data_IF_070005035143
#
_entry.id   IF_070005035143
#
_cell.length_a   1.000
_cell.length_b   1.000
_cell.length_c   1.000
_cell.angle_alpha   90.00
_cell.angle_beta   90.00
_cell.angle_gamma   90.00
#
_symmetry.space_group_name_H-M   'P 1'
#
loop_
_entity.id
_entity.type
_entity.pdbx_description
1 polymer ?
#
# COMPACT_ATOMS: atom_id res chain seq x y z
N UNK A 1 -13.33 -27.14 -0.21
CA UNK A 1 -12.45 -25.90 -0.32
C UNK A 1 -11.35 -26.38 -0.79
N UNK A 2 -10.60 -25.59 -2.03
CA UNK A 2 -9.71 -26.05 -2.57
C UNK A 2 -8.67 -25.86 -1.61
N UNK A 3 -7.82 -26.17 -1.43
CA UNK A 3 -5.91 -26.02 -0.28
C UNK A 3 -5.74 -23.98 -1.52
N UNK A 4 -6.26 -23.29 -0.69
CA UNK A 4 -5.77 -21.82 -1.57
C UNK A 4 -4.34 -22.02 -0.70
N UNK A 5 -3.38 -21.93 -2.13
CA UNK A 5 -2.11 -21.76 -1.50
C UNK A 5 -1.75 -20.23 -1.25
N UNK A 6 -1.57 -20.68 -0.11
CA UNK A 6 -0.75 -19.69 0.77
C UNK A 6 1.07 -19.30 0.84
N UNK A 7 1.39 -19.56 -0.55
CA UNK A 7 2.83 -19.17 -0.28
C UNK A 7 2.99 -17.91 -0.53
N UNK A 8 3.95 -17.16 0.37
CA UNK A 8 4.66 -16.15 0.19
C UNK A 8 6.04 -16.08 -0.27
N UNK A 9 6.13 -15.16 -1.21
CA UNK A 9 7.50 -15.29 -1.76
C UNK A 9 8.13 -13.73 -1.57
N UNK A 10 9.30 -13.32 -0.52
CA UNK A 10 10.09 -12.03 -0.23
C UNK A 10 10.87 -11.90 -0.87
N UNK A 11 11.36 -10.62 -0.98
CA UNK A 11 12.43 -10.17 -2.25
C UNK A 11 12.93 -9.27 -1.08
N UNK A 12 14.57 -9.30 -1.06
CA UNK A 12 14.96 -8.43 -0.28
C UNK A 12 16.12 -7.18 -1.79
N UNK A 13 15.66 -6.19 -2.19
CA UNK A 13 16.14 -5.62 -3.21
C UNK A 13 16.14 -6.38 -4.17
N UNK A 14 15.07 -7.16 -4.58
CA UNK A 14 15.08 -7.70 -5.61
C UNK A 14 15.17 -9.22 -5.43
N UNK A 15 16.21 -9.38 -4.40
CA UNK A 15 16.60 -10.61 -4.88
C UNK A 15 15.87 -11.47 -3.76
N UNK A 16 15.14 -13.13 -4.24
CA UNK A 16 14.70 -13.91 -3.13
C UNK A 16 15.16 -14.06 -2.30
N UNK A 17 14.52 -14.02 -0.78
CA UNK A 17 15.07 -14.54 0.62
C UNK A 17 15.09 -16.27 0.50
N UNK A 18 16.49 -16.35 0.79
CA UNK A 18 16.44 -18.36 0.70
C UNK A 18 15.55 -18.52 2.28
N UNK A 19 15.51 -20.17 2.18
CA UNK A 19 15.04 -20.68 3.31
C UNK A 19 14.11 -20.35 4.30
N UNK A 20 12.98 -19.57 3.55
CA UNK A 20 11.83 -19.29 4.20
C UNK A 20 10.76 -20.50 4.68
N UNK A 21 10.24 -20.90 5.08
CA UNK A 21 9.52 -22.16 5.97
C UNK A 21 8.77 -21.79 6.23
N UNK A 22 8.28 -20.64 7.04
CA UNK A 22 6.65 -19.63 7.39
C UNK A 22 7.45 -18.40 7.67
N UNK A 23 5.74 -17.81 7.23
CA UNK A 23 5.94 -16.30 6.84
C UNK A 23 4.87 -15.99 7.32
N UNK A 24 4.93 -14.43 8.21
CA UNK A 24 3.45 -13.81 8.23
C UNK A 24 3.77 -12.49 8.02
N UNK A 25 2.36 -11.70 7.13
CA UNK A 25 3.16 -10.34 6.79
C UNK A 25 1.78 -9.78 7.90
N UNK A 26 1.84 -8.84 7.86
CA UNK A 26 0.92 -7.76 9.11
C UNK A 26 1.35 -6.18 8.68
N UNK A 27 -0.07 -5.58 8.50
CA UNK A 27 0.18 -4.21 7.88
C UNK A 27 -1.38 -4.03 8.23
N UNK A 28 -0.67 -2.57 7.87
CA UNK A 28 -2.28 -1.73 7.28
C UNK A 28 -1.79 -0.51 6.70
N UNK A 29 -2.46 -0.36 5.66
CA UNK A 29 -2.28 0.95 4.88
C UNK A 29 -3.71 1.58 4.62
N UNK A 30 -3.17 2.92 4.16
CA UNK A 30 -4.44 3.84 3.83
C UNK A 30 -4.33 4.60 2.42
N UNK A 31 -5.11 5.34 2.03
CA UNK A 31 -4.90 6.39 0.82
C UNK A 31 -4.18 7.29 1.99
N UNK A 32 -3.52 8.28 0.79
CA UNK A 32 -2.43 9.22 1.43
C UNK A 32 -1.05 8.73 1.72
N UNK A 33 -0.20 9.60 1.83
CA UNK A 33 1.42 9.50 2.02
C UNK A 33 1.73 9.42 3.38
N UNK A 34 0.78 9.01 4.65
CA UNK A 34 1.32 8.69 5.63
C UNK A 34 2.02 7.67 5.93
N UNK A 35 2.97 7.09 7.18
CA UNK A 35 3.86 6.23 7.16
C UNK A 35 3.07 5.40 7.58
N UNK A 36 2.67 4.54 7.32
CA UNK A 36 2.08 3.00 7.81
C UNK A 36 3.04 2.12 7.73
N UNK A 37 2.64 1.18 8.42
CA UNK A 37 4.50 0.18 8.74
C UNK A 37 3.68 -1.51 8.39
N UNK A 38 4.32 -2.39 7.75
CA UNK A 38 3.87 -3.46 7.33
C UNK A 38 5.21 -3.90 8.56
N UNK A 39 4.90 -5.26 9.27
CA UNK A 39 5.70 -6.28 9.71
C UNK A 39 5.41 -7.65 9.29
N UNK A 40 6.67 -8.40 8.89
CA UNK A 40 7.14 -9.15 8.14
C UNK A 40 7.57 -9.90 9.25
N UNK A 41 7.46 -11.06 9.62
CA UNK A 41 7.31 -12.14 10.40
C UNK A 41 7.86 -13.71 10.33
N UNK A 42 9.37 -13.94 10.04
CA UNK A 42 9.63 -15.27 9.88
C UNK A 42 10.05 -16.43 10.86
N UNK A 43 9.80 -17.18 10.65
CA UNK A 43 10.24 -18.10 11.85
C UNK A 43 11.78 -19.72 11.15
N UNK A 44 12.84 -19.51 11.97
CA UNK A 44 13.73 -20.52 11.16
C UNK A 44 14.28 -20.28 10.35
N UNK A 45 13.95 -18.58 9.52
CA UNK A 45 15.46 -18.60 8.60
C UNK A 45 16.73 -18.86 8.98
N UNK A 46 16.88 -19.32 7.92
CA UNK A 46 18.58 -19.31 7.67
C UNK A 46 19.42 -18.11 7.83
N UNK A 47 20.73 -18.71 8.20
CA UNK A 47 21.50 -17.29 8.62
C UNK A 47 21.91 -16.39 7.14
N UNK A 48 21.84 -16.97 6.13
CA UNK A 48 22.02 -16.54 4.92
C UNK A 48 20.83 -15.69 4.69
N UNK A 49 19.64 -16.01 4.43
CA UNK A 49 18.44 -15.36 4.54
C UNK A 49 18.26 -14.02 5.18
N UNK A 50 18.89 -14.20 6.61
CA UNK A 50 19.03 -13.13 7.84
C UNK A 50 19.57 -11.75 7.35
N UNK A 51 21.20 -12.58 6.97
CA UNK A 51 21.79 -11.72 6.95
C UNK A 51 21.63 -10.85 5.30
N UNK A 52 20.80 -11.41 4.52
CA UNK A 52 20.67 -10.71 3.68
C UNK A 52 19.03 -9.74 3.65
N UNK A 53 18.35 -9.87 4.59
CA UNK A 53 17.47 -8.89 4.87
C UNK A 53 17.96 -7.91 5.68
N UNK A 54 18.97 -7.98 6.60
CA UNK A 54 19.53 -7.36 7.52
C UNK A 54 20.64 -6.16 6.45
N UNK A 55 21.31 -6.73 5.20
CA UNK A 55 21.52 -5.95 4.11
C UNK A 55 20.60 -5.28 3.59
N UNK A 56 19.56 -5.08 3.18
CA UNK A 56 17.95 -5.01 2.29
C UNK A 56 18.07 -3.15 2.78
N UNK A 57 17.67 -2.25 1.71
CA UNK A 57 16.88 -1.44 2.05
C UNK A 57 15.54 -1.54 1.74
N UNK A 58 15.29 -2.22 0.83
CA UNK A 58 13.64 -2.62 0.48
C UNK A 58 13.37 -4.55 0.21
N UNK A 59 12.22 -4.43 0.67
CA UNK A 59 11.32 -5.05 1.26
C UNK A 59 10.27 -5.09 0.12
N UNK A 60 9.86 -6.24 -0.32
CA UNK A 60 8.72 -6.98 -1.03
C UNK A 60 8.54 -7.91 -0.56
N UNK A 61 7.00 -8.21 -0.50
CA UNK A 61 6.18 -9.45 -0.34
C UNK A 61 5.22 -9.64 -1.24
N UNK A 62 4.97 -10.64 -2.07
CA UNK A 62 4.42 -10.82 -3.17
C UNK A 62 3.63 -12.39 -2.71
N UNK A 63 2.24 -12.73 -3.07
CA UNK A 63 1.52 -14.05 -3.27
C UNK A 63 1.33 -14.03 -4.70
N UNK A 64 1.56 -15.22 -4.92
CA UNK A 64 1.09 -15.59 -6.85
C UNK A 64 2.41 -14.70 -7.76
N UNK A 65 1.21 -14.07 -8.34
CA UNK A 65 1.93 -13.26 -9.65
C UNK A 65 1.63 -11.65 -9.03
N UNK A 66 1.09 -11.16 -7.54
CA UNK A 66 0.34 -10.14 -6.90
C UNK A 66 1.59 -9.45 -5.65
N UNK A 67 2.15 -8.43 -5.41
CA UNK A 67 2.54 -7.79 -4.23
C UNK A 67 1.29 -7.35 -3.39
N UNK A 68 2.11 -7.61 -2.03
CA UNK A 68 0.85 -7.84 -1.27
C UNK A 68 1.58 -6.66 -0.13
N UNK A 69 2.59 -6.38 0.12
CA UNK A 69 3.07 -5.10 0.62
C UNK A 69 4.84 -5.19 -0.23
N UNK A 70 5.00 -3.40 -0.38
CA UNK A 70 6.37 -3.41 -0.49
C UNK A 70 6.82 -2.03 -0.17
N UNK A 71 7.97 -2.04 0.14
CA UNK A 71 8.80 -0.62 0.62
C UNK A 71 9.61 -0.93 1.31
N UNK A 72 10.46 0.56 2.04
CA UNK A 72 11.53 0.53 2.69
C UNK A 72 11.92 0.13 3.38
N UNK A 73 13.00 -0.84 4.13
CA UNK A 73 13.15 -1.45 5.28
C UNK A 73 13.48 -0.39 6.22
N UNK A 74 12.67 -0.94 7.50
CA UNK A 74 13.21 0.20 8.57
C UNK A 74 14.26 -0.31 9.51
N UNK A 75 13.62 -1.62 10.35
CA UNK A 75 14.55 -2.16 11.19
C UNK A 75 14.05 -3.60 10.67
N UNK A 76 15.43 -4.41 11.62
CA UNK A 76 15.11 -6.02 11.48
C UNK A 76 15.51 -6.44 12.78
N UNK A 77 14.91 -7.20 13.47
CA UNK A 77 14.94 -8.04 14.80
C UNK A 77 15.02 -9.30 14.85
N UNK A 78 15.65 -9.80 15.13
CA UNK A 78 16.13 -11.06 15.80
C UNK A 78 15.72 -12.04 17.19
N UNK A 79 14.38 -12.99 17.96
CA UNK A 79 14.03 -13.03 18.87
C UNK A 79 14.39 -14.51 18.76
N UNK A 80 14.86 -14.66 19.61
CA UNK A 80 14.69 -16.45 20.16
C UNK A 80 13.76 -17.03 21.04
N UNK A 81 13.14 -17.76 20.52
CA UNK A 81 11.88 -18.31 21.19
C UNK A 81 12.00 -19.73 21.25
N UNK A 82 11.14 -20.68 22.52
CA UNK A 82 10.95 -21.85 22.72
C UNK A 82 11.17 -22.70 21.77
N UNK A 83 10.61 -22.41 20.06
CA UNK A 83 10.78 -23.49 18.84
C UNK A 83 11.50 -22.93 18.08
N UNK A 84 12.60 -22.32 18.46
CA UNK A 84 13.44 -21.51 17.42
C UNK A 84 13.77 -20.17 17.42
N UNK A 85 13.73 -19.25 16.35
CA UNK A 85 14.13 -18.27 16.04
C UNK A 85 12.80 -17.38 14.91
N UNK A 86 12.75 -16.16 15.71
CA UNK A 86 11.60 -15.21 14.74
C UNK A 86 12.32 -14.18 14.33
N UNK A 87 12.43 -13.97 13.21
CA UNK A 87 13.22 -12.55 12.35
C UNK A 87 11.99 -12.01 12.29
N UNK A 88 11.84 -10.59 12.68
CA UNK A 88 11.31 -9.59 12.34
C UNK A 88 11.48 -8.20 11.43
N UNK A 89 10.90 -8.06 10.79
CA UNK A 89 10.92 -7.12 8.98
C UNK A 89 10.17 -6.10 9.40
N UNK A 90 10.60 -4.55 9.90
CA UNK A 90 9.54 -3.71 9.41
C UNK A 90 10.00 -2.72 8.54
N UNK A 91 8.87 -2.30 7.62
CA UNK A 91 9.11 -1.86 6.57
C UNK A 91 8.17 -0.63 6.13
N UNK A 92 7.77 0.26 5.49
CA UNK A 92 7.63 1.21 4.84
C UNK A 92 6.93 1.63 3.37
N UNK A 93 6.21 1.90 2.66
CA UNK A 93 5.74 1.70 1.44
C UNK A 93 6.30 3.76 0.96
N UNK A 94 6.07 4.17 2.12
CA UNK A 94 5.67 5.70 2.08
C UNK A 94 6.87 6.30 2.98
N UNK A 95 7.63 5.48 3.53
CA UNK A 95 8.94 5.95 4.61
C UNK A 95 9.30 6.87 3.67
N UNK A 96 10.04 6.61 2.34
CA UNK A 96 10.82 7.44 1.80
C UNK A 96 10.31 8.98 1.16
N UNK A 97 9.10 8.87 1.11
CA UNK A 97 8.17 10.40 0.86
C UNK A 97 8.04 10.86 2.21
N UNK A 98 8.67 10.42 3.26
CA UNK A 98 8.44 11.14 4.54
C UNK A 98 9.17 11.40 4.84
N UNK A 99 10.50 10.77 4.94
CA UNK A 99 11.76 11.43 5.24
C UNK A 99 12.49 12.35 4.71
N UNK A 100 12.24 12.47 3.50
CA UNK A 100 12.90 13.55 2.36
C UNK A 100 12.46 14.71 2.05
N UNK A 101 13.29 15.83 3.19
CA UNK A 101 12.82 17.08 2.60
C UNK A 101 13.35 17.69 1.04
N UNK A 102 12.15 18.58 0.79
CA UNK A 102 11.74 18.72 -0.26
C UNK A 102 11.73 20.74 -0.69
N UNK A 103 12.50 21.30 -1.25
CA UNK A 103 12.74 22.67 -1.53
C UNK A 103 12.61 22.79 -2.63
N UNK A 104 11.59 23.51 -3.53
CA UNK A 104 11.17 23.75 -5.23
C UNK A 104 10.37 24.89 -5.36
N UNK A 105 10.49 25.58 -6.20
CA UNK A 105 9.58 26.49 -6.70
C UNK A 105 9.09 26.21 -7.97
N UNK A 106 7.63 26.16 -8.05
CA UNK A 106 7.40 25.78 -9.51
C UNK A 106 6.23 27.61 -9.98
N UNK A 107 6.56 27.62 -11.43
CA UNK A 107 6.09 28.24 -11.74
C UNK A 107 4.40 28.34 -12.44
N UNK A 108 4.01 29.77 -12.54
CA UNK A 108 2.52 30.10 -12.46
C UNK A 108 2.53 29.27 -14.14
N UNK A 109 1.34 29.19 -14.06
CA UNK A 109 0.04 27.87 -15.10
C UNK A 109 0.99 26.87 -15.31
N UNK A 110 1.58 26.22 -14.67
CA UNK A 110 2.21 25.11 -14.52
C UNK A 110 0.62 23.83 -14.23
N UNK A 111 0.75 22.33 -14.76
CA UNK A 111 -0.06 21.51 -13.77
C UNK A 111 -0.12 21.13 -12.91
N UNK A 112 -1.07 20.77 -12.34
CA UNK A 112 -1.03 20.02 -10.99
C UNK A 112 -0.01 18.55 -11.04
N UNK A 113 -0.33 18.23 -12.24
CA UNK A 113 0.91 16.72 -12.77
C UNK A 113 1.63 16.80 -12.58
N UNK A 114 2.12 18.17 -13.44
CA UNK A 114 3.71 18.40 -13.63
C UNK A 114 4.35 18.87 -12.41
N UNK A 115 3.71 19.51 -11.53
CA UNK A 115 3.85 20.32 -10.17
C UNK A 115 4.40 18.84 -9.26
N UNK A 116 3.48 17.84 -9.51
CA UNK A 116 3.61 16.56 -8.67
C UNK A 116 4.62 15.73 -9.07
N UNK A 117 4.97 15.57 -10.04
CA UNK A 117 6.10 14.96 -11.22
C UNK A 117 7.55 15.66 -10.31
N UNK A 118 7.76 16.91 -10.75
CA UNK A 118 9.26 18.00 -9.98
C UNK A 118 8.88 17.76 -8.70
N UNK A 119 8.07 17.73 -7.93
CA UNK A 119 8.34 17.23 -6.30
C UNK A 119 9.03 15.95 -5.88
N UNK A 120 8.39 14.92 -6.62
CA UNK A 120 8.94 13.43 -7.25
C UNK A 120 10.40 13.89 -7.57
N UNK A 121 10.78 14.34 -8.27
CA UNK A 121 11.75 14.46 -9.41
C UNK A 121 13.05 14.81 -8.09
N UNK A 122 12.39 16.54 -7.35
CA UNK A 122 13.26 16.28 -6.27
C UNK A 122 13.53 16.10 -5.41
N UNK A 123 13.01 14.97 -4.46
CA UNK A 123 12.85 14.37 -3.53
C UNK A 123 13.75 12.96 -3.73
N UNK A 124 13.94 12.81 -5.22
CA UNK A 124 15.59 11.57 -5.55
C UNK A 124 15.18 10.08 -4.75
N UNK A 125 13.66 9.82 -4.58
CA UNK A 125 13.19 8.68 -4.06
C UNK A 125 13.08 7.55 -5.31
N UNK A 126 13.26 7.84 -6.45
CA UNK A 126 12.67 7.06 -7.70
C UNK A 126 11.00 6.62 -7.62
N UNK A 127 10.59 7.58 -6.90
CA UNK A 127 8.75 7.37 -6.62
C UNK A 127 8.65 8.14 -8.45
N UNK A 128 7.94 7.13 -8.86
CA UNK A 128 7.02 7.72 -10.24
C UNK A 128 5.59 8.12 -9.86
N UNK A 129 5.04 9.28 -10.55
CA UNK A 129 3.63 9.91 -11.13
C UNK A 129 3.17 8.39 -12.15
N UNK A 130 2.42 7.45 -11.45
CA UNK A 130 2.07 6.55 -12.95
C UNK A 130 0.98 7.06 -13.92
N UNK A 131 0.10 7.85 -13.27
CA UNK A 131 -1.15 8.15 -13.96
C UNK A 131 -1.82 9.75 -13.31
N UNK A 132 -2.60 10.38 -13.73
CA UNK A 132 -3.31 11.23 -13.15
C UNK A 132 -4.83 11.34 -14.19
N UNK A 133 -5.71 10.79 -13.46
CA UNK A 133 -7.25 10.58 -14.21
C UNK A 133 -8.10 12.10 -13.81
N UNK A 134 -8.65 12.10 -14.54
CA UNK A 134 -9.88 13.07 -14.35
C UNK A 134 -8.91 14.79 -14.88
N UNK A 135 -9.48 15.63 -14.38
CA UNK A 135 -9.32 16.90 -15.12
C UNK A 135 -8.09 17.62 -14.06
N UNK A 136 -6.83 17.82 -14.87
CA UNK A 136 -5.32 18.26 -14.69
C UNK A 136 -5.43 19.93 -14.65
N UNK A 137 -5.92 20.25 -13.39
CA UNK A 137 -5.64 21.96 -13.02
C UNK A 137 -4.87 22.43 -13.00
N UNK A 138 -4.72 23.96 -13.94
CA UNK A 138 -3.61 24.26 -14.15
C UNK A 138 -3.30 24.93 -12.82
N UNK A 139 -2.44 25.50 -12.27
CA UNK A 139 -1.77 26.29 -10.79
C UNK A 139 -1.83 27.79 -11.87
N UNK A 140 -2.90 28.80 -10.79
CA UNK A 140 -2.47 30.07 -11.92
C UNK A 140 -1.61 30.94 -11.12
N UNK A 141 -0.91 30.65 -10.30
CA UNK A 141 0.37 31.70 -9.55
C UNK A 141 1.66 30.64 -8.96
N UNK A 142 2.26 30.92 -9.21
CA UNK A 142 3.72 30.44 -8.63
C UNK A 142 3.48 29.81 -6.96
N UNK A 143 3.82 28.84 -7.08
CA UNK A 143 4.05 28.02 -5.75
C UNK A 143 5.19 27.43 -5.20
N UNK A 144 5.96 28.35 -3.73
CA UNK A 144 7.26 27.37 -3.24
C UNK A 144 6.57 26.35 -2.13
N UNK A 145 6.89 24.55 -2.44
CA UNK A 145 7.06 23.86 -1.59
C UNK A 145 8.26 24.00 -0.96
N UNK A 146 8.40 23.50 0.18
CA UNK A 146 9.29 23.35 1.48
C UNK A 146 8.73 22.41 2.48
N UNK A 147 9.40 21.20 2.58
CA UNK A 147 8.94 20.49 4.05
C UNK A 147 9.05 19.00 3.22
N UNK A 148 8.39 18.29 3.38
CA UNK A 148 8.63 16.32 3.44
C UNK A 148 8.10 16.31 1.96
N UNK A 149 8.07 14.79 1.54
CA UNK A 149 8.30 15.21 0.05
C UNK A 149 6.61 14.88 0.10
N UNK A 150 6.27 13.96 0.64
CA UNK A 150 4.57 13.69 0.89
C UNK A 150 3.62 15.01 1.29
N UNK A 151 4.39 15.78 2.29
CA UNK A 151 3.27 16.48 2.01
C UNK A 151 3.36 18.21 1.40
N UNK A 152 4.61 17.90 0.37
CA UNK A 152 4.02 18.47 -0.61
C UNK A 152 3.86 17.72 -1.96
N UNK A 153 3.64 16.64 -1.83
CA UNK A 153 2.74 15.91 -2.96
C UNK A 153 1.36 16.19 -2.84
N UNK A 154 0.57 16.35 -0.88
CA UNK A 154 -0.31 16.28 -0.98
C UNK A 154 -1.13 17.49 -1.08
N UNK A 155 -0.30 18.37 -0.83
CA UNK A 155 -0.83 20.05 -0.80
C UNK A 155 -1.12 20.37 -2.18
N UNK A 156 0.00 20.00 -3.31
CA UNK A 156 -0.59 19.44 -4.77
C UNK A 156 -1.70 18.93 -5.04
N UNK A 157 -2.04 18.13 -4.66
CA UNK A 157 -2.88 17.29 -5.00
C UNK A 157 -4.20 17.78 -4.64
N UNK A 158 -4.15 18.35 -3.66
CA UNK A 158 -5.11 19.07 -2.77
C UNK A 158 -6.16 20.49 -3.61
N UNK A 159 -5.18 21.03 -4.69
CA UNK A 159 -5.47 22.16 -5.54
C UNK A 159 -6.48 21.48 -6.90
N UNK A 160 -6.26 20.07 -6.83
CA UNK A 160 -7.19 19.51 -7.96
C UNK A 160 -8.55 18.43 -7.17
N UNK A 161 -8.16 19.11 -5.59
CA UNK A 161 -9.32 17.94 -4.83
C UNK A 161 -9.48 16.42 -4.61
N UNK A 162 -7.86 16.21 -5.17
CA UNK A 162 -7.69 15.05 -5.49
C UNK A 162 -6.77 14.43 -4.54
N UNK A 163 -7.00 13.16 -4.53
CA UNK A 163 -5.85 12.20 -3.45
C UNK A 163 -5.15 11.11 -4.05
N UNK A 164 -4.18 10.45 -3.44
CA UNK A 164 -3.28 9.59 -3.63
C UNK A 164 -2.96 8.45 -3.13
N UNK A 165 -2.45 7.37 -3.38
CA UNK A 165 -1.90 6.29 -3.04
C UNK A 165 -0.71 6.34 -3.29
N UNK A 166 0.63 5.48 -2.85
CA UNK A 166 1.17 4.61 -3.21
C UNK A 166 1.36 3.32 -3.41
N UNK A 167 1.38 2.53 -4.60
CA UNK A 167 1.35 1.50 -5.29
C UNK A 167 2.66 0.78 -4.57
N UNK A 168 3.50 -0.19 -5.39
CA UNK A 168 4.30 -1.01 -5.16
C UNK A 168 5.26 -0.76 -6.75
N UNK A 169 4.64 0.06 -7.59
CA UNK A 169 4.49 0.37 -8.76
C UNK A 169 5.05 1.94 -9.10
N UNK A 170 4.29 2.85 -8.10
CA UNK A 170 4.91 4.34 -8.22
C UNK A 170 3.31 5.06 -7.15
N UNK A 171 3.48 6.18 -7.33
CA UNK A 171 2.14 7.05 -7.03
C UNK A 171 0.85 7.17 -7.67
N UNK A 172 -0.33 6.37 -7.39
CA UNK A 172 -1.65 6.60 -8.51
C UNK A 172 -2.45 8.14 -7.51
N UNK A 173 -2.67 8.79 -8.85
CA UNK A 173 -3.67 9.70 -8.46
C UNK A 173 -5.20 9.14 -8.02
N UNK A 174 -5.84 9.66 -7.25
CA UNK A 174 -7.49 9.53 -7.39
C UNK A 174 -8.23 10.22 -7.30
N UNK A 175 -8.82 10.63 -8.62
CA UNK A 175 -9.33 11.95 -8.40
C UNK A 175 -10.95 12.29 -7.82
N UNK A 176 -11.47 13.48 -7.30
CA UNK A 176 -12.75 13.68 -6.82
C UNK A 176 -13.76 12.90 -7.12
N UNK A 177 -13.89 12.68 -8.82
CA UNK A 177 -15.26 12.47 -9.18
C UNK A 177 -14.82 10.78 -8.79
N UNK A 178 -13.74 10.19 -8.30
CA UNK A 178 -13.56 8.74 -8.34
C UNK A 178 -13.00 8.15 -9.41
N UNK A 179 -13.16 6.56 -9.31
CA UNK A 179 -12.82 5.94 -10.43
C UNK A 179 -13.72 4.83 -11.11
N UNK A 180 -12.90 4.30 -12.36
CA UNK A 180 -13.90 3.02 -12.74
C UNK A 180 -14.13 1.69 -11.63
N UNK A 181 -15.24 1.34 -12.17
CA UNK A 181 -15.30 0.06 -10.87
C UNK A 181 -13.57 -0.60 -11.72
N UNK A 182 -12.77 -1.53 -10.91
CA UNK A 182 -11.78 -1.86 -10.95
C UNK A 182 -11.51 -3.51 -10.30
N UNK A 183 -12.09 -3.93 -9.91
CA UNK A 183 -12.33 -4.93 -8.73
C UNK A 183 -13.72 -5.13 -8.26
N UNK A 184 -14.10 -6.58 -8.01
CA UNK A 184 -15.35 -7.48 -7.79
C UNK A 184 -14.99 -8.39 -7.20
N UNK A 185 -15.71 -8.13 -5.41
CA UNK A 185 -15.79 -8.91 -4.80
C UNK A 185 -17.72 -9.25 -4.89
N UNK A 186 -17.90 -10.94 -4.49
CA UNK A 186 -18.77 -11.57 -4.89
C UNK A 186 -18.32 -12.94 -2.99
N UNK A 187 -19.71 -12.86 -2.75
CA UNK A 187 -20.18 -14.21 -1.85
C UNK A 187 -19.07 -15.06 -1.26
N UNK A 188 -18.45 -15.44 -2.38
CA UNK A 188 -17.56 -16.00 -2.30
C UNK A 188 -15.76 -15.68 -2.01
N UNK A 189 -16.02 -14.56 -2.11
CA UNK A 189 -14.14 -13.82 -1.54
C UNK A 189 -14.53 -13.07 -0.26
N UNK A 190 -15.77 -13.33 -0.05
CA UNK A 190 -16.37 -12.39 1.74
C UNK A 190 -15.67 -13.22 2.73
N UNK A 191 -15.18 -13.37 3.95
CA UNK A 191 -15.48 -13.99 4.88
C UNK A 191 -16.14 -13.85 5.61
N UNK A 192 -17.05 -12.77 5.75
CA UNK A 192 -18.33 -12.34 6.53
C UNK A 192 -19.01 -11.40 6.16
N UNK A 193 -20.30 -11.01 6.48
CA UNK A 193 -21.27 -9.97 6.06
C UNK A 193 -20.43 -8.52 6.35
N UNK A 194 -20.46 -7.52 4.83
CA UNK A 194 -19.98 -6.46 4.96
C UNK A 194 -20.65 -5.65 5.78
N UNK A 195 -20.19 -4.85 7.01
CA UNK A 195 -20.44 -4.08 8.18
C UNK A 195 -20.72 -2.51 7.93
N UNK A 196 -21.59 -1.70 7.39
CA UNK A 196 -22.06 -0.60 7.58
C UNK A 196 -21.51 0.24 8.94
N UNK A 197 -20.58 1.12 8.87
CA UNK A 197 -20.27 2.34 9.91
C UNK A 197 -21.00 3.23 10.29
N UNK A 198 -21.16 3.69 11.23
CA UNK A 198 -22.27 4.83 11.52
C UNK A 198 -21.64 6.11 10.85
N UNK A 199 -20.55 6.16 9.95
CA UNK A 199 -19.80 7.13 9.37
C UNK A 199 -20.26 6.88 7.89
N UNK A 200 -21.03 5.87 7.42
CA UNK A 200 -21.33 5.76 6.39
C UNK A 200 -20.16 4.93 5.14
N UNK A 201 -19.06 4.30 5.98
CA UNK A 201 -18.16 3.86 5.61
C UNK A 201 -18.72 2.25 5.36
N UNK A 202 -18.38 1.35 4.61
CA UNK A 202 -18.38 -0.17 4.84
C UNK A 202 -17.27 -1.16 4.73
N UNK A 203 -16.93 -1.61 6.17
CA UNK A 203 -15.83 -2.34 6.38
C UNK A 203 -16.14 -4.03 5.87
N UNK A 204 -15.46 -4.64 5.44
CA UNK A 204 -15.40 -6.25 4.82
C UNK A 204 -14.78 -6.73 5.07
N UNK A 205 -14.72 -8.45 5.51
CA UNK A 205 -13.19 -8.89 5.48
C UNK A 205 -13.59 -10.09 4.41
N UNK A 206 -12.37 -9.88 3.70
CA UNK A 206 -12.01 -10.89 2.45
C UNK A 206 -10.88 -11.41 2.50
N UNK A 207 -10.81 -12.79 1.25
CA UNK A 207 -9.51 -13.67 1.75
C UNK A 207 -8.52 -12.30 1.33
N UNK A 208 -7.07 -12.93 1.40
CA UNK A 208 -5.68 -11.76 0.63
C UNK A 208 -5.64 -11.97 -0.53
N UNK A 209 -6.33 -10.48 -1.16
CA UNK A 209 -6.19 -10.27 -2.20
C UNK A 209 -4.79 -9.29 -2.69
N UNK A 210 -4.93 -8.95 -3.93
CA UNK A 210 -3.64 -8.39 -4.35
C UNK A 210 -3.98 -6.96 -3.39
N UNK A 211 -2.90 -5.88 -4.31
CA UNK A 211 -3.25 -4.35 -3.92
C UNK A 211 -4.55 -3.78 -4.00
N UNK A 212 -5.45 -3.44 -3.03
CA UNK A 212 -6.71 -2.89 -3.57
C UNK A 212 -6.92 -1.49 -3.15
N UNK A 213 -6.00 -1.07 -2.35
CA UNK A 213 -6.16 0.81 -2.18
C UNK A 213 -6.11 1.90 -3.60
N UNK A 214 -7.17 2.59 -3.24
CA UNK A 214 -7.82 3.28 -4.54
C UNK A 214 -7.99 2.88 -5.39
N UNK A 215 -8.31 1.69 -5.39
CA UNK A 215 -9.16 1.15 -6.46
C UNK A 215 -10.84 1.28 -5.90
N UNK A 216 -11.23 1.54 -7.18
CA UNK A 216 -13.16 1.36 -6.96
C UNK A 216 -13.40 0.01 -6.88
N UNK A 217 -14.21 -0.66 -5.85
CA UNK A 217 -14.62 -1.85 -5.99
C UNK A 217 -15.96 -2.10 -5.26
N UNK A 218 -16.50 -2.70 -6.04
CA UNK A 218 -17.99 -3.77 -6.52
C UNK A 218 -18.05 -4.43 -5.71
N UNK A 219 -18.50 -4.49 -4.49
CA UNK A 219 -19.06 -6.08 -3.97
C UNK A 219 -20.35 -6.18 -3.48
N UNK A 220 -20.88 -7.07 -4.15
CA UNK A 220 -21.84 -8.55 -4.71
C UNK A 220 -22.35 -8.98 -3.08
N UNK A 221 -23.07 -8.86 -2.21
CA UNK A 221 -23.37 -9.67 -1.03
C UNK A 221 -25.13 -10.10 -0.98
N UNK A 222 -25.29 -11.19 -1.16
CA UNK A 222 -26.68 -11.75 -0.75
C UNK A 222 -27.68 -11.18 -1.76
N UNK A 223 -27.17 -10.24 -2.91
CA UNK A 223 -27.81 -9.96 -3.92
C UNK A 223 -27.67 -8.38 -3.99
N UNK A 224 -27.59 -7.66 -2.65
CA UNK A 224 -27.21 -6.27 -2.88
C UNK A 224 -25.51 -6.33 -3.18
N UNK A 225 -25.56 -5.03 -3.86
CA UNK A 225 -24.20 -4.73 -4.15
C UNK A 225 -23.93 -3.46 -3.57
N UNK A 226 -22.73 -2.96 -3.16
CA UNK A 226 -21.87 -1.83 -2.87
C UNK A 226 -20.55 -1.08 -3.56
N UNK A 227 -20.52 0.01 -3.78
CA UNK A 227 -19.87 0.04 -4.43
C UNK A 227 -18.84 1.53 -4.05
N UNK A 228 -17.75 1.49 -3.93
CA UNK A 228 -16.84 2.38 -2.71
C UNK A 228 -14.98 2.15 -3.09
N UNK A 229 -14.63 2.90 -3.37
CA UNK A 229 -12.94 3.24 -2.93
C UNK A 229 -12.70 2.44 -1.97
N UNK A 230 -11.11 1.72 -1.74
CA UNK A 230 -10.87 1.23 -1.19
C UNK A 230 -10.00 2.05 -0.43
N UNK A 231 -10.38 2.78 1.20
CA UNK A 231 -9.45 3.88 1.47
C UNK A 231 -8.71 3.11 2.38
N UNK A 232 -8.60 2.54 3.08
CA UNK A 232 -7.32 1.46 4.34
C UNK A 232 -7.38 -0.04 3.79
N UNK A 233 -6.65 -0.37 4.10
CA UNK A 233 -6.61 -2.33 4.18
C UNK A 233 -5.87 -2.67 5.11
N UNK A 234 -6.16 -3.26 6.17
CA UNK A 234 -5.74 -4.05 7.32
C UNK A 234 -4.77 -5.44 7.07
N UNK A 235 -4.05 -6.57 6.58
CA UNK A 235 -3.43 -7.00 6.24
C UNK A 235 -3.02 -8.13 7.06
N UNK A 236 -3.25 -9.30 7.34
CA UNK A 236 -3.15 -10.38 7.44
C UNK A 236 -2.42 -11.61 7.09
N UNK A 237 -1.28 -11.92 6.50
CA UNK A 237 -1.24 -12.77 5.76
C UNK A 237 -0.11 -14.01 6.39
N UNK A 238 -0.60 -15.59 6.60
CA UNK A 238 0.04 -16.61 7.25
C UNK A 238 0.27 -17.64 6.66
N UNK A 239 1.45 -17.70 6.04
CA UNK A 239 1.01 -19.14 5.06
C UNK A 239 1.60 -20.38 5.66
N UNK A 240 1.43 -20.45 7.13
CA UNK A 240 1.02 -21.49 8.44
C UNK A 240 -0.31 -21.83 8.41
N UNK A 241 -0.81 -21.80 9.41
CA UNK A 241 -2.38 -22.38 10.08
C UNK A 241 -2.72 -20.56 10.50
N UNK A 242 -1.91 -20.09 10.22
CA UNK A 242 -2.69 -18.69 10.77
C UNK A 242 -4.10 -17.74 9.85
N UNK A 243 -4.13 -16.68 10.33
CA UNK A 243 -5.10 -15.89 9.47
C UNK A 243 -4.56 -15.82 7.73
N UNK A 244 -5.84 -15.54 6.82
CA UNK A 244 -5.26 -15.38 5.65
C UNK A 244 -6.01 -14.66 5.29
N UNK A 245 -6.42 -13.07 5.45
CA UNK A 245 -7.55 -12.60 5.33
C UNK A 245 -6.75 -10.90 5.40
N UNK A 246 -7.88 -10.07 4.59
CA UNK A 246 -7.56 -8.43 4.81
C UNK A 246 -9.11 -8.03 4.68
N UNK A 247 -9.08 -7.05 5.87
CA UNK A 247 -9.91 -5.85 6.14
C UNK A 247 -9.72 -5.12 5.40
N UNK A 248 -10.76 -4.26 4.56
CA UNK A 248 -11.14 -3.45 3.71
C UNK A 248 -11.99 -2.77 4.08
N UNK A 249 -11.73 -1.09 4.00
CA UNK A 249 -12.71 -0.18 4.73
C UNK A 249 -12.72 0.67 3.37
N UNK A 250 -14.36 0.70 2.99
CA UNK A 250 -14.56 1.57 1.54
C UNK A 250 -15.73 2.78 1.69
N UNK A 251 -15.10 3.74 1.37
CA UNK A 251 -15.80 4.72 0.90
C UNK A 251 -16.73 4.86 -0.04
N UNK A 252 -18.04 4.92 0.28
CA UNK A 252 -18.97 4.42 -0.53
C UNK A 252 -19.62 5.44 -1.08
N UNK A 253 -19.43 5.59 -2.83
CA UNK A 253 -19.95 6.29 -3.79
C UNK A 253 -21.71 6.34 -3.27
N UNK A 254 -22.42 7.58 -2.51
CA UNK A 254 -23.50 7.75 -2.86
C UNK A 254 -24.26 8.59 -4.20
#
# INVERSE_FOLDING_TARGET
MSETNRKLEIYADDVPVPGITRAQLLGRDTIGLYPMCFTLRLWNLSDDGYYRLLAAKHIAVTHEDSVLAAGSLSDVYRFAVLEGTIIEAVFSATLALWEVPVSLSVAANTKVSDTVREILAASGTGISLLSFPGEDPVVSRGQAFFGRASECVMTALSAAGARCCLTPSGLCVIPAEGLPVSMHLSDADLIDAPVTTPGGLVVLRTVVTGWPLGKMISVSWRGKTVEGIAVERCLNADNGEGCWESELVLEVRT
#
